data_IF_914555113041
#
_entry.id   IF_914555113041
#
_cell.length_a   1.000
_cell.length_b   1.000
_cell.length_c   1.000
_cell.angle_alpha   90.00
_cell.angle_beta   90.00
_cell.angle_gamma   90.00
#
_symmetry.space_group_name_H-M   'P 1'
#
loop_
_entity.id
_entity.type
_entity.pdbx_description
1 polymer ?
#
# COMPACT_ATOMS: atom_id res chain seq x y z
N UNK A 1 -1.23 9.10 1.36
CA UNK A 1 -2.50 8.39 1.66
C UNK A 1 -2.26 7.61 3.42
N UNK A 2 -4.07 8.01 3.93
CA UNK A 2 -4.39 7.04 5.11
C UNK A 2 -5.03 5.96 5.20
N UNK A 3 -4.39 5.11 5.67
CA UNK A 3 -4.90 3.78 5.96
C UNK A 3 -5.30 3.23 7.33
N UNK A 4 -7.22 2.83 7.37
CA UNK A 4 -6.98 2.25 8.69
C UNK A 4 -7.53 0.95 8.12
N UNK A 5 -7.00 0.23 9.33
CA UNK A 5 -7.57 -1.40 9.08
C UNK A 5 -8.60 -1.74 10.47
N UNK A 6 -9.81 -1.55 10.11
CA UNK A 6 -10.78 -1.32 11.13
C UNK A 6 -10.73 -2.52 12.22
N UNK A 7 -10.48 -3.61 11.97
CA UNK A 7 -10.40 -5.04 12.91
C UNK A 7 -8.71 -6.08 12.27
N UNK A 8 -8.43 -6.62 13.05
CA UNK A 8 -7.54 -7.77 12.85
C UNK A 8 -8.65 -8.47 11.88
N UNK A 9 -7.36 -9.38 10.59
CA UNK A 9 -8.00 -10.55 10.03
C UNK A 9 -7.73 -11.75 11.36
N UNK A 10 -9.07 -12.69 11.12
CA UNK A 10 -9.74 -13.64 12.02
C UNK A 10 -8.90 -14.77 11.86
N UNK A 11 -8.50 -15.01 10.05
CA UNK A 11 -8.07 -16.18 9.72
C UNK A 11 -6.45 -16.16 9.86
N UNK A 12 -5.43 -16.91 10.07
CA UNK A 12 -3.92 -16.84 9.63
C UNK A 12 -3.18 -16.70 8.32
N UNK A 13 -4.39 -16.94 7.14
CA UNK A 13 -3.99 -16.45 6.08
C UNK A 13 -2.90 -15.12 5.97
N UNK A 14 -2.37 -14.52 4.90
CA UNK A 14 -1.52 -13.30 4.79
C UNK A 14 -2.38 -12.56 3.83
N UNK A 15 -2.84 -11.55 4.52
CA UNK A 15 -2.92 -10.16 4.12
C UNK A 15 -2.24 -8.71 3.38
N UNK A 16 -2.75 -8.24 2.80
CA UNK A 16 -1.44 -6.79 2.65
C UNK A 16 -2.44 -5.42 2.25
N UNK A 17 -2.06 -4.82 2.49
CA UNK A 17 -2.90 -3.45 2.25
C UNK A 17 -1.73 -2.25 2.21
N UNK A 18 -1.66 -1.30 0.80
CA UNK A 18 -0.87 -0.86 0.21
C UNK A 18 -1.16 0.28 -0.88
N UNK A 19 -0.39 0.95 -0.70
CA UNK A 19 -0.24 2.10 -1.41
C UNK A 19 0.94 1.86 -2.45
N UNK A 20 0.65 1.39 -4.20
CA UNK A 20 1.32 1.44 -4.81
C UNK A 20 1.81 2.76 -5.90
N UNK A 21 2.91 2.89 -6.29
CA UNK A 21 3.52 3.74 -7.37
C UNK A 21 4.28 3.33 -8.57
N UNK A 22 4.31 3.63 -9.13
CA UNK A 22 5.35 3.43 -10.48
C UNK A 22 6.58 4.48 -10.64
N UNK A 23 8.11 4.11 -10.45
CA UNK A 23 8.69 5.34 -10.93
C UNK A 23 8.90 5.33 -12.26
N UNK A 24 8.88 6.71 -12.93
CA UNK A 24 8.79 7.63 -13.99
C UNK A 24 10.38 8.46 -14.20
N UNK A 25 10.68 8.10 -15.27
CA UNK A 25 11.98 9.21 -16.15
C UNK A 25 11.72 9.78 -17.64
N UNK A 26 13.19 10.13 -17.88
CA UNK A 26 12.93 10.83 -19.37
C UNK A 26 12.52 9.34 -20.07
N UNK A 27 12.83 8.08 -20.19
CA UNK A 27 12.50 6.89 -20.54
C UNK A 27 11.65 5.91 -20.61
N UNK A 28 10.48 6.30 -19.67
CA UNK A 28 9.46 5.64 -19.14
C UNK A 28 9.24 5.41 -17.87
N UNK A 29 8.58 4.40 -17.79
CA UNK A 29 8.40 3.76 -16.45
C UNK A 29 9.57 2.56 -16.03
N UNK A 30 10.23 2.66 -14.71
CA UNK A 30 11.27 1.95 -14.25
C UNK A 30 11.45 0.94 -13.37
N UNK A 31 10.10 0.94 -12.97
CA UNK A 31 9.64 0.01 -12.37
C UNK A 31 8.36 0.45 -11.20
N UNK A 32 8.20 -0.23 -10.45
CA UNK A 32 7.24 -0.07 -9.34
C UNK A 32 7.29 -0.32 -8.06
N UNK A 33 6.80 0.23 -6.96
CA UNK A 33 7.05 -0.24 -5.21
C UNK A 33 5.95 -0.10 -4.66
N UNK A 34 5.47 -0.56 -3.62
CA UNK A 34 4.22 -0.53 -2.54
C UNK A 34 5.00 -0.68 -1.43
N UNK A 35 4.13 0.49 -0.33
CA UNK A 35 4.10 1.01 0.75
C UNK A 35 3.14 0.38 1.50
N UNK A 36 2.77 -0.71 2.36
CA UNK A 36 1.95 -0.84 3.09
C UNK A 36 2.03 -1.91 4.66
N UNK A 37 0.49 -2.27 5.07
CA UNK A 37 0.58 -2.75 6.61
C UNK A 37 0.86 -4.22 5.87
N UNK A 38 0.79 -5.16 6.42
CA UNK A 38 1.03 -6.97 6.20
C UNK A 38 0.38 -7.88 7.59
N UNK A 39 -0.72 -8.64 7.73
CA UNK A 39 -0.84 -9.54 8.62
C UNK A 39 -0.24 -11.09 8.41
N UNK A 40 0.65 -11.06 8.70
CA UNK A 40 1.20 -11.98 8.61
C UNK A 40 1.83 -13.18 10.09
N UNK A 41 1.44 -14.19 9.86
CA UNK A 41 1.46 -14.84 11.34
C UNK A 41 3.29 -15.45 11.33
N UNK A 42 3.83 -15.15 10.76
CA UNK A 42 5.37 -15.45 11.03
C UNK A 42 6.07 -14.35 11.21
N UNK A 43 5.72 -12.83 11.12
CA UNK A 43 5.92 -12.05 12.52
C UNK A 43 5.42 -11.62 13.82
N UNK A 44 5.98 -10.90 14.49
CA UNK A 44 5.37 -10.70 16.05
C UNK A 44 4.22 -10.04 16.26
N UNK A 45 3.35 -10.90 16.64
CA UNK A 45 1.54 -10.49 16.61
C UNK A 45 1.24 -10.41 15.26
N UNK A 46 1.50 -11.07 14.31
CA UNK A 46 1.07 -11.22 12.81
C UNK A 46 1.09 -9.83 12.52
N UNK A 47 2.08 -8.59 12.64
CA UNK A 47 1.49 -7.33 11.92
C UNK A 47 2.73 -7.31 11.68
N UNK A 48 3.13 -6.69 10.45
CA UNK A 48 4.34 -6.36 9.28
C UNK A 48 4.21 -4.92 8.72
N UNK A 49 5.37 -4.17 7.81
CA UNK A 49 5.38 -3.67 7.21
C UNK A 49 5.79 -3.83 5.90
N UNK A 50 5.49 -3.86 5.01
CA UNK A 50 6.30 -4.16 3.47
C UNK A 50 6.67 -2.83 2.98
N UNK A 51 7.74 -2.55 2.66
CA UNK A 51 8.39 -1.67 1.36
C UNK A 51 9.51 -2.41 0.20
N UNK A 52 8.91 -2.64 -0.83
CA UNK A 52 9.25 -4.01 -1.78
C UNK A 52 8.85 -2.73 -3.35
N UNK A 53 9.10 -3.91 -4.59
CA UNK A 53 8.80 -3.54 -5.81
C UNK A 53 9.70 -4.18 -6.64
N UNK A 54 9.51 -4.01 -8.21
CA UNK A 54 10.31 -4.73 -8.98
C UNK A 54 10.37 -3.45 -10.01
N UNK A 55 11.52 -3.75 -10.46
CA UNK A 55 11.49 -3.36 -12.05
C UNK A 55 11.13 -3.91 -13.19
N UNK A 56 11.31 -2.76 -14.49
CA UNK A 56 10.43 -3.36 -15.17
C UNK A 56 10.38 -4.56 -16.23
N UNK A 57 11.76 -5.31 -15.92
CA UNK A 57 12.15 -6.78 -16.17
C UNK A 57 11.90 -7.64 -15.11
N UNK A 58 11.06 -7.07 -14.01
CA UNK A 58 9.94 -8.23 -13.12
C UNK A 58 11.14 -8.62 -11.98
N UNK A 59 12.94 -7.79 -11.72
CA UNK A 59 13.61 -8.10 -11.12
C UNK A 59 13.21 -7.48 -9.42
N UNK A 60 13.81 -7.74 -8.30
CA UNK A 60 12.90 -7.30 -7.06
C UNK A 60 14.24 -5.82 -7.21
N UNK A 61 13.23 -4.64 -7.22
CA UNK A 61 14.99 -3.33 -7.04
C UNK A 61 15.24 -3.42 -5.57
N UNK A 62 16.55 -3.19 -6.06
CA UNK A 62 17.54 -3.06 -5.08
C UNK A 62 17.41 -1.97 -4.09
N UNK A 63 17.73 -1.85 -3.16
CA UNK A 63 17.27 -1.22 -1.69
C UNK A 63 18.43 -0.97 -0.63
N UNK A 64 18.21 -0.25 0.49
CA UNK A 64 19.33 -0.05 1.75
C UNK A 64 18.86 -0.91 2.72
N UNK A 65 19.72 -1.02 3.71
CA UNK A 65 19.57 -2.11 4.66
C UNK A 65 17.93 -1.46 5.34
N UNK A 66 17.48 -2.28 5.86
CA UNK A 66 16.64 -1.75 7.21
C UNK A 66 16.65 -1.27 8.77
N UNK A 67 16.69 -0.53 9.35
CA UNK A 67 16.50 -0.46 10.74
C UNK A 67 16.06 -1.27 11.56
N UNK A 68 14.67 -1.68 10.97
CA UNK A 68 13.44 -2.53 11.83
C UNK A 68 13.86 -4.14 11.52
N UNK A 69 13.66 -4.51 12.98
CA UNK A 69 13.81 -6.16 12.95
C UNK A 69 12.94 -6.88 11.43
N UNK A 70 12.90 -8.03 11.32
CA UNK A 70 12.56 -8.99 10.62
C UNK A 70 12.52 -10.45 11.01
N UNK A 71 11.11 -10.88 11.57
CA UNK A 71 11.23 -12.30 11.96
C UNK A 71 11.46 -13.34 11.20
N UNK A 72 10.97 -13.09 9.69
CA UNK A 72 11.37 -14.09 8.73
C UNK A 72 12.86 -13.54 7.93
N UNK A 73 13.25 -12.89 8.13
CA UNK A 73 14.59 -12.24 7.53
C UNK A 73 14.44 -11.60 6.00
N UNK A 74 13.11 -11.06 5.55
CA UNK A 74 12.60 -10.79 4.41
C UNK A 74 13.05 -8.98 4.18
N UNK A 75 14.21 -8.70 3.03
CA UNK A 75 13.91 -7.65 3.12
C UNK A 75 13.32 -6.42 2.98
N UNK A 76 11.95 -7.11 2.49
CA UNK A 76 10.85 -5.90 2.35
C UNK A 76 9.91 -6.16 3.03
N UNK A 77 9.66 -7.11 3.72
CA UNK A 77 8.51 -6.94 4.92
C UNK A 77 9.85 -6.68 6.00
N UNK A 78 9.32 -5.84 7.20
CA UNK A 78 9.23 -5.92 8.76
C UNK A 78 8.57 -5.80 9.45
N UNK A 79 9.08 -6.45 11.00
CA UNK A 79 8.67 -6.22 12.00
C UNK A 79 8.24 -5.14 12.45
N UNK A 80 6.30 -4.51 12.48
CA UNK A 80 5.97 -3.29 12.95
C UNK A 80 4.62 -3.60 13.02
N UNK A 81 4.80 -2.66 14.71
CA UNK A 81 3.76 -3.22 15.35
C UNK A 81 2.28 -2.45 15.06
N UNK A 82 1.59 -2.36 14.28
CA UNK A 82 0.80 -1.44 13.65
C UNK A 82 -0.83 -1.92 14.58
N UNK A 83 -1.41 -1.38 14.74
CA UNK A 83 -2.43 -1.83 15.79
C UNK A 83 -3.96 -1.72 14.56
N UNK A 84 -4.95 -2.40 15.12
CA UNK A 84 -6.39 -2.38 14.21
C UNK A 84 -6.91 -0.85 15.25
N UNK A 85 -8.29 0.13 13.99
CA UNK A 85 -8.68 1.21 14.48
C UNK A 85 -7.58 2.08 14.27
N UNK A 86 -6.01 1.82 14.15
CA UNK A 86 -5.42 3.40 14.16
C UNK A 86 -4.99 3.58 12.94
N UNK A 87 -5.18 5.13 12.46
CA UNK A 87 -4.91 5.39 11.09
C UNK A 87 -3.03 5.43 11.19
N UNK A 88 -2.73 5.25 10.14
CA UNK A 88 -1.22 5.30 9.53
C UNK A 88 -1.43 6.17 7.93
N UNK A 89 -0.50 6.97 8.48
CA UNK A 89 -0.22 7.28 7.02
C UNK A 89 0.94 6.58 6.37
N UNK A 90 0.46 6.27 4.77
CA UNK A 90 1.57 5.79 4.09
C UNK A 90 2.15 6.63 2.91
N UNK A 91 3.84 6.79 3.32
CA UNK A 91 4.42 8.01 2.35
C UNK A 91 5.98 7.50 1.60
N UNK A 92 5.53 7.68 -0.14
CA UNK A 92 6.66 7.25 -0.68
C UNK A 92 6.95 8.89 -1.23
N UNK A 93 8.36 8.57 -0.91
CA UNK A 93 8.91 10.19 -1.04
C UNK A 93 10.09 9.86 -1.91
N UNK A 94 11.09 10.83 -2.72
CA UNK A 94 12.25 10.91 -3.10
C UNK A 94 13.67 10.98 -1.13
N UNK A 95 14.26 9.88 -1.36
CA UNK A 95 15.34 10.10 -0.59
C UNK A 95 16.66 10.82 -1.00
N UNK A 96 15.93 12.26 -0.29
CA UNK A 96 17.71 13.27 -0.47
C UNK A 96 18.96 13.27 -0.15
N UNK A 97 18.48 12.15 0.73
CA UNK A 97 20.18 12.05 1.52
C UNK A 97 20.98 10.50 0.81
N UNK A 98 20.30 10.22 -0.35
CA UNK A 98 20.73 8.83 -0.66
C UNK A 98 21.01 9.45 -2.42
N UNK A 99 20.33 10.52 -2.87
CA UNK A 99 20.32 11.26 -3.85
C UNK A 99 19.44 10.37 -4.93
N UNK A 100 19.87 11.27 -6.05
CA UNK A 100 18.96 10.89 -7.36
C UNK A 100 18.46 9.52 -7.56
N UNK A 101 16.88 8.97 -7.57
CA UNK A 101 16.70 7.66 -8.12
C UNK A 101 16.68 6.51 -6.91
N UNK A 102 16.96 7.30 -5.38
CA UNK A 102 16.12 6.67 -4.66
C UNK A 102 15.00 7.07 -4.03
N UNK A 103 14.50 6.43 -3.43
CA UNK A 103 12.68 6.60 -3.04
C UNK A 103 12.26 5.30 -1.51
N UNK A 104 12.07 6.25 -0.88
CA UNK A 104 12.26 5.97 0.67
C UNK A 104 10.52 5.59 1.01
N UNK A 105 10.60 4.72 1.55
CA UNK A 105 9.11 4.68 1.85
C UNK A 105 8.70 4.03 3.26
N UNK A 106 8.02 5.22 4.04
CA UNK A 106 7.54 5.70 5.30
C UNK A 106 6.18 5.45 5.85
N UNK A 107 6.04 5.04 7.28
CA UNK A 107 4.73 4.66 7.34
C UNK A 107 4.58 5.47 8.95
N UNK A 108 3.50 6.76 9.58
CA UNK A 108 3.49 7.48 10.10
C UNK A 108 1.88 6.82 10.33
N UNK A 109 2.06 6.71 12.17
CA UNK A 109 1.37 5.84 12.85
C UNK A 109 0.91 7.27 13.53
N UNK A 110 -0.59 8.30 13.15
CA UNK A 110 -0.97 9.23 13.30
C UNK A 110 -1.69 9.14 14.85
N UNK A 111 -1.85 8.33 15.75
CA UNK A 111 -2.19 8.53 17.24
C UNK A 111 -1.02 8.69 17.56
N UNK A 112 0.32 8.37 17.81
CA UNK A 112 1.52 8.78 18.40
C UNK A 112 2.39 9.74 17.58
N UNK A 113 2.26 10.21 16.10
CA UNK A 113 2.63 11.24 15.95
C UNK A 113 4.37 10.55 15.71
N UNK A 114 5.14 9.53 15.40
CA UNK A 114 5.90 8.78 15.08
C UNK A 114 6.12 8.33 13.46
N UNK A 115 6.86 8.45 13.23
CA UNK A 115 7.12 8.54 11.42
C UNK A 115 8.29 7.49 11.69
N UNK A 116 8.18 6.39 11.07
CA UNK A 116 9.04 5.04 11.01
C UNK A 116 9.38 4.54 9.70
N UNK A 117 10.62 5.39 9.12
CA UNK A 117 11.14 4.61 7.90
C UNK A 117 11.30 3.83 7.39
N UNK A 118 11.39 2.65 6.43
CA UNK A 118 11.02 1.96 6.40
C UNK A 118 12.47 1.17 6.00
N UNK A 119 12.95 1.60 4.67
CA UNK A 119 14.16 1.76 4.00
C UNK A 119 13.95 2.51 2.38
N UNK A 120 15.15 2.71 1.92
CA UNK A 120 14.90 3.46 0.21
C UNK A 120 15.58 2.21 -0.56
N UNK A 121 14.12 1.85 -1.65
CA UNK A 121 14.53 1.30 -2.71
C UNK A 121 15.18 2.39 -4.04
N UNK A 122 16.21 1.63 -4.94
CA UNK A 122 16.19 2.82 -5.60
C UNK A 122 15.67 2.01 -7.20
N UNK A 123 15.38 3.05 -7.98
CA UNK A 123 14.84 2.76 -9.32
C UNK A 123 14.96 4.42 -9.81
N UNK A 124 16.00 4.12 -11.31
CA UNK A 124 15.52 5.25 -12.08
C UNK A 124 14.76 6.29 -12.59
N UNK A 125 14.66 7.13 -11.58
CA UNK A 125 13.23 7.79 -11.96
C UNK A 125 13.03 8.69 -11.26
N UNK A 126 12.80 10.16 -11.41
CA UNK A 126 12.31 11.40 -10.58
C UNK A 126 10.57 12.00 -10.76
N UNK A 127 10.10 10.95 -11.12
CA UNK A 127 8.34 10.73 -10.66
C UNK A 127 7.37 10.34 -10.24
N UNK A 128 6.75 10.22 -9.51
CA UNK A 128 5.56 9.06 -8.93
C UNK A 128 4.53 9.10 -10.11
N UNK A 129 3.92 7.87 -11.04
CA UNK A 129 2.84 7.90 -11.68
C UNK A 129 1.82 6.24 -11.51
N UNK A 130 0.87 6.38 -11.93
CA UNK A 130 0.77 5.70 -11.63
C UNK A 130 -0.20 4.58 -10.00
N UNK A 131 -0.52 6.03 -9.82
CA UNK A 131 -0.94 5.60 -7.60
C UNK A 131 -2.09 4.84 -8.13
N UNK A 132 -1.79 3.92 -6.66
CA UNK A 132 -2.73 3.35 -6.65
C UNK A 132 -2.93 2.82 -5.10
N UNK A 133 -4.08 2.60 -4.76
CA UNK A 133 -3.87 1.50 -3.16
C UNK A 133 -4.99 -0.07 -3.47
N UNK A 134 -4.52 -0.71 -3.02
CA UNK A 134 -5.26 -2.18 -3.11
C UNK A 134 -5.01 -2.86 -1.62
N UNK A 135 -5.89 -4.03 -1.43
CA UNK A 135 -6.34 -5.17 -0.65
C UNK A 135 -5.83 -6.37 -1.37
N UNK A 136 -4.92 -7.30 -0.84
CA UNK A 136 -4.18 -8.60 -1.41
C UNK A 136 -4.74 -9.27 -0.11
N UNK A 137 -5.88 -10.12 -0.35
CA UNK A 137 -5.99 -11.60 0.64
C UNK A 137 -5.57 -12.87 0.08
N UNK A 138 -4.53 -13.41 0.74
CA UNK A 138 -4.25 -14.87 0.17
C UNK A 138 -4.94 -15.97 1.03
N UNK A 139 -6.15 -15.28 0.92
CA UNK A 139 -7.47 -16.52 1.43
C UNK A 139 -8.52 -16.75 0.44
N UNK A 140 -9.36 -17.99 1.00
CA UNK A 140 -10.19 -18.19 0.02
C UNK A 140 -11.33 -17.20 0.10
N UNK A 141 -12.38 -17.27 -0.68
CA UNK A 141 -13.19 -16.13 -1.14
C UNK A 141 -14.22 -16.08 -0.16
N UNK A 142 -14.41 -17.16 0.29
CA UNK A 142 -15.44 -17.31 1.84
C UNK A 142 -14.86 -17.41 2.93
N UNK A 143 -13.70 -16.95 3.22
CA UNK A 143 -13.29 -16.05 4.00
C UNK A 143 -13.55 -15.45 4.80
N UNK A 144 -14.23 -15.12 6.11
CA UNK A 144 -14.75 -14.22 6.87
C UNK A 144 -14.45 -12.37 6.79
N UNK A 145 -14.83 -11.71 6.25
CA UNK A 145 -14.65 -10.34 5.87
C UNK A 145 -13.81 -9.59 6.28
N UNK A 146 -12.17 -9.14 5.73
CA UNK A 146 -11.57 -7.79 5.96
C UNK A 146 -11.96 -6.84 5.36
N UNK A 147 -11.22 -5.73 6.20
CA UNK A 147 -11.67 -4.07 5.75
C UNK A 147 -10.26 -3.59 5.72
N UNK A 148 -10.08 -2.60 5.15
CA UNK A 148 -9.11 -1.61 4.66
C UNK A 148 -10.36 0.05 4.27
N UNK A 149 -9.94 1.13 5.04
CA UNK A 149 -10.31 2.59 4.90
C UNK A 149 -9.33 3.17 4.62
N UNK A 150 -9.40 4.05 3.44
CA UNK A 150 -8.65 4.61 2.72
C UNK A 150 -8.99 6.30 2.68
N UNK A 151 -8.11 7.10 3.49
CA UNK A 151 -8.14 8.62 3.03
C UNK A 151 -7.28 9.46 2.86
N UNK A 152 -7.32 10.73 3.22
CA UNK A 152 -6.61 12.09 2.90
C UNK A 152 -5.29 11.48 1.99
N UNK A 153 -6.08 11.60 0.32
CA UNK A 153 -4.73 11.51 -0.58
C UNK A 153 -4.21 12.86 -0.72
N UNK A 154 -3.14 12.45 -0.66
CA UNK A 154 -2.38 13.52 -1.02
C UNK A 154 -0.85 13.60 -1.95
N UNK A 155 -0.72 14.50 -3.13
CA UNK A 155 0.58 14.13 -3.45
C UNK A 155 1.12 15.99 -4.02
N UNK A 156 2.42 15.67 -4.10
CA UNK A 156 2.85 16.90 -4.32
C UNK A 156 3.53 16.64 -6.17
N UNK A 157 3.19 17.55 -7.43
CA UNK A 157 3.82 17.28 -8.21
C UNK A 157 5.60 18.08 -8.53
N UNK A 158 5.68 17.72 -9.46
CA UNK A 158 7.09 18.22 -9.97
C UNK A 158 7.43 19.38 -9.82
N UNK A 159 6.71 20.15 -9.91
CA UNK A 159 6.70 21.24 -10.17
C UNK A 159 6.61 22.41 -8.14
N UNK A 160 6.81 20.93 -7.85
CA UNK A 160 5.64 21.74 -5.86
C UNK A 160 4.74 21.90 -6.22
N UNK A 161 3.53 21.87 -6.89
CA UNK A 161 1.94 21.41 -6.85
C UNK A 161 1.43 20.70 -5.74
N UNK A 162 0.73 21.09 -5.13
CA UNK A 162 0.08 20.33 -3.90
C UNK A 162 -0.89 19.74 -4.71
N UNK A 163 -0.68 17.93 -4.83
CA UNK A 163 -2.21 17.68 -5.48
C UNK A 163 -3.04 16.90 -4.38
N UNK A 164 -4.14 17.20 -4.69
CA UNK A 164 -5.57 16.21 -4.00
C UNK A 164 -6.53 15.65 -4.55
N UNK A 165 -6.05 14.22 -5.04
CA UNK A 165 -6.59 13.00 -5.93
C UNK A 165 -8.06 13.44 -5.20
N UNK A 166 -9.65 13.30 -5.85
CA UNK A 166 -10.84 13.66 -5.74
C UNK A 166 -11.43 12.16 -6.08
N UNK A 167 -10.87 11.53 -5.94
CA UNK A 167 -11.53 10.21 -6.37
C UNK A 167 -10.68 9.14 -7.27
N UNK A 168 -10.94 7.53 -6.90
CA UNK A 168 -10.25 6.74 -7.69
C UNK A 168 -11.08 5.68 -8.49
N UNK A 169 -10.73 5.03 -9.86
CA UNK A 169 -10.86 4.36 -10.19
C UNK A 169 -11.01 2.95 -10.26
N UNK A 170 -11.94 2.12 -10.20
CA UNK A 170 -11.85 0.71 -9.18
C UNK A 170 -11.53 -0.14 -10.32
N UNK A 171 -10.94 -1.15 -9.80
CA UNK A 171 -10.60 -2.41 -10.85
C UNK A 171 -10.47 -3.57 -9.62
N UNK A 172 -10.62 -4.97 -10.08
CA UNK A 172 -10.94 -6.33 -9.38
C UNK A 172 -10.11 -7.33 -10.14
N UNK A 173 -9.64 -8.12 -9.46
CA UNK A 173 -8.82 -9.26 -10.05
C UNK A 173 -10.02 -10.40 -10.64
N UNK A 174 -9.78 -10.98 -12.03
CA UNK A 174 -10.78 -11.68 -12.29
C UNK A 174 -10.75 -13.06 -11.93
N UNK A 175 -11.44 -13.75 -11.53
CA UNK A 175 -12.04 -14.92 -11.13
C UNK A 175 -10.60 -15.96 -11.54
N UNK A 176 -10.55 -16.03 -12.87
CA UNK A 176 -9.64 -16.78 -13.84
C UNK A 176 -7.88 -16.36 -13.13
N UNK A 177 -8.01 -15.30 -12.61
CA UNK A 177 -6.39 -14.77 -11.86
C UNK A 177 -6.59 -15.11 -10.65
N UNK A 178 -7.27 -15.96 -9.95
CA UNK A 178 -7.15 -15.83 -8.66
C UNK A 178 -8.13 -14.74 -7.82
N UNK A 179 -8.91 -13.46 -8.11
CA UNK A 179 -9.61 -12.84 -8.01
C UNK A 179 -10.83 -13.56 -7.04
N UNK A 180 -11.67 -13.05 -6.40
CA UNK A 180 -13.12 -13.17 -5.75
C UNK A 180 -14.01 -12.28 -6.40
N UNK A 181 -15.25 -12.40 -6.62
CA UNK A 181 -16.48 -11.89 -7.21
C UNK A 181 -17.04 -11.27 -5.85
N UNK A 182 -16.55 -11.49 -4.58
CA UNK A 182 -17.37 -10.85 -3.68
C UNK A 182 -16.30 -9.58 -2.64
N UNK A 183 -15.34 -8.84 -3.73
CA UNK A 183 -14.67 -8.12 -2.79
C UNK A 183 -15.72 -6.35 -3.52
N UNK A 184 -15.93 -5.58 -2.75
CA UNK A 184 -16.97 -4.51 -2.94
C UNK A 184 -15.67 -3.08 -2.78
N UNK A 185 -15.66 -2.16 -2.89
CA UNK A 185 -15.14 -0.84 -2.82
C UNK A 185 -16.46 0.53 -2.70
N UNK A 186 -16.65 1.34 -1.75
CA UNK A 186 -17.77 2.13 -1.53
C UNK A 186 -17.20 3.31 -0.98
N UNK A 187 -18.06 4.10 -0.96
CA UNK A 187 -18.00 5.78 -0.55
C UNK A 187 -18.33 5.64 0.89
N UNK A 188 -17.17 6.49 1.64
CA UNK A 188 -17.76 6.96 3.15
C UNK A 188 -17.69 8.39 3.24
N UNK A 189 -18.27 9.07 4.30
CA UNK A 189 -18.27 10.34 4.51
C UNK A 189 -16.81 10.92 3.87
N UNK A 190 -15.95 10.08 4.90
CA UNK A 190 -14.39 10.71 4.87
C UNK A 190 -13.47 9.84 3.88
N UNK A 191 -13.55 9.04 2.94
CA UNK A 191 -13.00 8.15 2.61
C UNK A 191 -13.63 7.23 2.03
N UNK A 192 -12.99 5.63 1.59
CA UNK A 192 -13.35 4.72 0.58
C UNK A 192 -13.05 3.55 1.73
N UNK A 193 -14.23 2.77 1.31
CA UNK A 193 -13.57 1.48 2.28
C UNK A 193 -13.32 0.50 0.94
N UNK A 194 -12.26 -0.13 1.12
CA UNK A 194 -12.18 -1.73 0.55
C UNK A 194 -12.68 -3.07 1.22
N UNK A 195 -13.94 -3.81 0.87
CA UNK A 195 -13.77 -4.61 2.16
C UNK A 195 -14.20 -6.30 0.83
N UNK A 196 -13.47 -7.26 1.60
CA UNK A 196 -13.54 -8.68 1.39
C UNK A 196 -14.64 -9.56 1.43
N UNK A 197 -14.91 -10.63 1.48
CA UNK A 197 -16.24 -11.43 1.92
C UNK A 197 -17.69 -10.89 1.59
N UNK A 198 -18.12 -9.81 0.90
CA UNK A 198 -19.34 -8.95 0.80
C UNK A 198 -19.76 -8.65 -0.94
N UNK A 199 -21.13 -8.91 -0.92
CA UNK A 199 -21.37 -8.56 -2.05
C UNK A 199 -21.13 -7.29 -2.71
N UNK A 200 -20.48 -7.64 -4.11
CA UNK A 200 -19.89 -6.05 -5.11
C UNK A 200 -21.03 -5.58 -5.77
N UNK A 201 -21.01 -3.89 -4.96
CA UNK A 201 -22.09 -3.22 -5.60
C UNK A 201 -21.17 -2.28 -6.42
N UNK A 202 -20.19 -2.15 -7.04
CA UNK A 202 -19.57 -1.25 -7.50
C UNK A 202 -18.62 -2.26 -8.43
N UNK A 203 -19.06 -1.73 -9.75
CA UNK A 203 -17.73 -2.42 -10.98
C UNK A 203 -16.81 -2.03 -11.63
N UNK A 204 -15.82 -2.80 -11.47
CA UNK A 204 -14.63 -2.66 -11.97
C UNK A 204 -14.87 -1.26 -13.35
N UNK A 205 -14.19 -0.06 -13.80
CA UNK A 205 -14.22 1.20 -14.17
C UNK A 205 -15.05 2.49 -13.58
N UNK A 206 -16.19 1.63 -12.51
CA UNK A 206 -16.48 2.90 -11.81
C UNK A 206 -15.65 3.69 -10.97
N UNK A 207 -16.39 5.40 -10.86
CA UNK A 207 -15.31 6.02 -10.20
C UNK A 207 -15.80 6.21 -8.83
N UNK A 208 -15.24 6.07 -7.76
CA UNK A 208 -15.55 6.37 -6.29
C UNK A 208 -14.72 7.94 -6.19
N UNK A 209 -15.40 8.81 -5.51
CA UNK A 209 -15.19 9.84 -4.99
C UNK A 209 -15.11 10.12 -3.20
N UNK A 210 -13.74 10.76 -2.73
CA UNK A 210 -13.80 10.85 -1.49
C UNK A 210 -13.64 12.39 -1.03
N UNK A 211 -15.13 13.16 -0.55
CA UNK A 211 -14.38 14.27 0.08
C UNK A 211 -14.19 14.38 1.25
#
# INVERSE_FOLDING_TARGET
>A
MTLVIPAAPVLPDLYFWALQASFAGKGGTSGGAHIGLQWHTGHPDSTAVNWGGYASDGSILDGSTSALASAMANPHTRDYPWRPGIPYRLVISKDGERGEGWWKGSVIDLEQEIQTEVRSLFSPGDALVGLMVWTEAFCRCEAPPVAAIWSSPSAVAVDGAALRPEGVSLTYQSESSGGCANTDSYELPHGLAQVTGVTRTNQAGAVLRWS
#
